data_IF_599456197307
#
_entry.id   IF_599456197307
#
_cell.length_a   1.000
_cell.length_b   1.000
_cell.length_c   1.000
_cell.angle_alpha   90.00
_cell.angle_beta   90.00
_cell.angle_gamma   90.00
#
_symmetry.space_group_name_H-M   'P 1'
#
loop_
_entity.id
_entity.type
_entity.pdbx_description
1 polymer ?
#
# COMPACT_ATOMS: atom_id res chain seq x y z
N UNK A 1 -31.93 -37.81 -2.65
CA UNK A 1 -32.19 -36.34 -3.29
C UNK A 1 -32.00 -35.22 -3.85
N UNK A 2 -32.24 -34.70 -4.95
CA UNK A 2 -31.46 -33.55 -5.42
C UNK A 2 -30.88 -32.67 -4.59
N UNK A 3 -29.78 -32.14 -4.91
CA UNK A 3 -29.25 -30.94 -4.23
C UNK A 3 -30.01 -29.33 -5.27
N UNK A 4 -30.88 -29.06 -4.55
CA UNK A 4 -31.40 -27.82 -4.54
C UNK A 4 -30.69 -27.14 -3.86
N UNK A 5 -29.82 -25.94 -4.36
CA UNK A 5 -29.00 -24.79 -3.90
C UNK A 5 -30.26 -24.41 -2.82
N UNK A 6 -30.17 -24.01 -1.97
CA UNK A 6 -31.19 -23.14 -0.69
C UNK A 6 -30.71 -21.61 -1.75
N UNK A 7 -31.66 -20.35 -1.72
CA UNK A 7 -31.69 -19.22 -2.09
C UNK A 7 -30.44 -18.87 -0.31
N UNK A 8 -29.85 -17.71 -1.47
CA UNK A 8 -28.40 -17.53 -0.29
C UNK A 8 -29.19 -17.13 1.36
N UNK A 9 -30.61 -16.01 1.41
CA UNK A 9 -31.23 -15.79 2.50
C UNK A 9 -31.43 -16.99 3.24
N UNK A 10 -31.74 -18.03 2.91
CA UNK A 10 -31.88 -19.36 3.50
C UNK A 10 -31.15 -19.67 4.51
N UNK A 11 -29.77 -19.01 3.57
CA UNK A 11 -28.46 -19.72 4.98
C UNK A 11 -28.56 -18.95 5.84
N UNK A 12 -29.50 -17.84 6.14
CA UNK A 12 -29.26 -17.02 7.24
C UNK A 12 -30.79 -16.42 8.02
N UNK A 13 -30.28 -17.67 9.03
CA UNK A 13 -31.63 -17.20 10.35
C UNK A 13 -30.43 -15.80 11.11
N UNK A 14 -31.43 -14.69 10.55
CA UNK A 14 -30.06 -13.15 11.61
C UNK A 14 -29.72 -13.80 13.21
N UNK A 15 -28.25 -13.88 13.21
CA UNK A 15 -27.91 -13.99 14.59
C UNK A 15 -27.11 -15.39 14.53
N UNK A 16 -27.33 -16.11 14.06
CA UNK A 16 -26.81 -17.61 14.36
C UNK A 16 -25.64 -18.55 13.52
N UNK A 17 -25.12 -17.63 12.76
CA UNK A 17 -24.11 -18.31 11.62
C UNK A 17 -22.90 -17.94 12.49
N UNK A 18 -22.58 -19.02 12.73
CA UNK A 18 -20.99 -19.70 13.37
C UNK A 18 -20.88 -20.17 11.62
N UNK A 19 -19.60 -20.43 11.03
CA UNK A 19 -18.78 -20.52 10.04
C UNK A 19 -18.86 -22.31 11.18
N UNK A 20 -19.07 -23.47 10.38
CA UNK A 20 -18.78 -24.82 11.10
C UNK A 20 -17.85 -25.20 10.09
N UNK A 21 -16.48 -24.93 9.71
CA UNK A 21 -15.59 -25.22 9.09
C UNK A 21 -15.40 -27.27 9.11
N UNK A 22 -15.85 -27.62 8.08
CA UNK A 22 -16.50 -29.04 7.24
C UNK A 22 -14.93 -29.20 6.58
N UNK A 23 -15.18 -30.79 6.60
CA UNK A 23 -14.04 -31.31 5.29
C UNK A 23 -14.57 -30.94 4.20
N UNK A 24 -16.40 -30.23 4.16
CA UNK A 24 -16.04 -30.19 2.95
C UNK A 24 -15.80 -28.63 2.02
N UNK A 25 -15.23 -28.24 1.91
CA UNK A 25 -14.44 -26.72 1.89
C UNK A 25 -15.46 -26.34 0.75
N UNK A 26 -16.34 -26.54 -0.16
CA UNK A 26 -17.13 -26.01 -1.08
C UNK A 26 -18.22 -25.69 -0.19
N UNK A 27 -18.77 -26.34 0.91
CA UNK A 27 -20.02 -26.13 1.55
C UNK A 27 -19.48 -25.13 2.74
N UNK A 28 -18.02 -25.05 3.40
CA UNK A 28 -17.51 -23.95 4.16
C UNK A 28 -17.26 -22.91 2.91
N UNK A 29 -17.04 -22.78 1.73
CA UNK A 29 -16.58 -21.28 0.94
C UNK A 29 -18.39 -20.85 1.15
N UNK A 30 -19.17 -21.38 1.04
CA UNK A 30 -20.56 -20.98 0.18
C UNK A 30 -21.34 -20.15 1.45
N UNK A 31 -21.17 -20.93 2.81
CA UNK A 31 -21.27 -20.28 3.74
C UNK A 31 -20.82 -19.34 4.29
N UNK A 32 -19.82 -19.26 4.40
CA UNK A 32 -18.74 -18.13 4.36
C UNK A 32 -19.18 -16.86 3.58
N UNK A 33 -19.09 -17.06 1.95
CA UNK A 33 -19.74 -15.94 1.36
C UNK A 33 -21.32 -15.32 1.60
N UNK A 34 -21.96 -16.65 1.97
CA UNK A 34 -23.54 -15.98 2.77
C UNK A 34 -23.19 -15.01 3.97
N UNK A 35 -22.29 -15.44 5.12
CA UNK A 35 -21.81 -14.69 5.90
C UNK A 35 -21.50 -13.68 5.66
N UNK A 36 -20.11 -13.39 4.87
CA UNK A 36 -19.86 -12.04 4.20
C UNK A 36 -20.76 -11.02 3.31
N UNK A 37 -21.78 -11.59 2.69
CA UNK A 37 -22.64 -10.81 1.56
C UNK A 37 -24.12 -9.88 3.14
N UNK A 38 -24.64 -11.13 3.49
CA UNK A 38 -25.68 -11.20 3.78
C UNK A 38 -25.61 -10.85 5.85
N UNK A 39 -24.43 -11.49 6.51
CA UNK A 39 -24.52 -11.25 7.82
C UNK A 39 -24.20 -9.94 8.21
N UNK A 40 -24.22 -9.62 9.50
CA UNK A 40 -23.76 -8.35 10.39
C UNK A 40 -22.61 -8.54 10.93
N UNK A 41 -22.24 -7.63 11.28
CA UNK A 41 -20.77 -7.57 11.86
C UNK A 41 -20.13 -8.51 12.65
N UNK A 42 -21.58 -8.86 13.74
CA UNK A 42 -21.52 -9.98 14.63
C UNK A 42 -20.93 -11.54 13.92
N UNK A 43 -21.81 -11.46 13.00
CA UNK A 43 -21.12 -12.36 12.35
C UNK A 43 -19.92 -12.69 11.59
N UNK A 44 -19.25 -11.46 11.16
CA UNK A 44 -18.17 -11.47 10.52
C UNK A 44 -16.95 -11.89 11.74
N UNK A 45 -17.33 -11.55 12.54
CA UNK A 45 -16.31 -11.81 13.48
C UNK A 45 -16.28 -13.03 14.38
N UNK A 46 -17.11 -13.75 13.86
CA UNK A 46 -17.21 -15.34 14.27
C UNK A 46 -16.30 -15.92 12.94
N UNK A 47 -15.69 -15.30 11.53
CA UNK A 47 -15.01 -15.68 10.86
C UNK A 47 -13.90 -16.45 11.55
N UNK A 48 -13.33 -17.72 10.59
CA UNK A 48 -12.18 -17.69 11.58
C UNK A 48 -10.89 -17.20 10.52
N UNK A 49 -9.78 -16.85 11.78
CA UNK A 49 -8.97 -15.61 10.94
C UNK A 49 -8.40 -16.49 9.66
N UNK A 50 -8.13 -18.18 9.59
CA UNK A 50 -7.54 -18.28 8.15
C UNK A 50 -8.09 -18.23 7.18
N UNK A 51 -9.40 -18.40 7.40
CA UNK A 51 -10.32 -18.49 6.35
C UNK A 51 -9.99 -16.60 5.58
N UNK A 52 -10.17 -15.80 6.33
CA UNK A 52 -10.32 -14.31 6.02
C UNK A 52 -9.00 -14.37 5.40
N UNK A 53 -7.69 -15.17 5.97
CA UNK A 53 -6.89 -14.98 5.15
C UNK A 53 -6.37 -15.79 4.05
N UNK A 54 -6.65 -16.29 3.78
CA UNK A 54 -6.79 -17.79 2.67
C UNK A 54 -8.03 -16.99 1.51
N UNK A 55 -8.98 -16.26 1.76
CA UNK A 55 -9.82 -15.51 0.99
C UNK A 55 -9.71 -14.22 0.87
N UNK A 56 -8.48 -13.81 1.38
CA UNK A 56 -8.36 -12.10 1.51
C UNK A 56 -8.38 -11.43 0.06
N UNK A 57 -8.01 -12.32 -1.30
CA UNK A 57 -8.11 -11.95 -2.30
C UNK A 57 -9.89 -11.64 -2.76
N UNK A 58 -10.25 -12.47 -2.99
CA UNK A 58 -11.77 -12.91 -3.09
C UNK A 58 -12.45 -11.89 -2.33
N UNK A 59 -12.32 -11.78 -0.99
CA UNK A 59 -12.90 -10.90 -0.59
C UNK A 59 -13.29 -9.24 -0.97
N UNK A 60 -11.54 -9.08 -1.56
CA UNK A 60 -11.25 -7.49 -1.47
C UNK A 60 -11.51 -7.03 -3.42
N UNK A 61 -12.31 -8.59 -3.79
CA UNK A 61 -13.12 -8.11 -5.32
C UNK A 61 -14.43 -8.18 -4.88
N UNK A 62 -14.91 -8.26 -3.61
CA UNK A 62 -16.40 -8.26 -3.53
C UNK A 62 -16.89 -7.19 -3.18
N UNK A 63 -18.11 -6.30 -3.74
CA UNK A 63 -18.37 -5.01 -3.41
C UNK A 63 -19.05 -5.47 -1.60
N UNK A 64 -18.37 -4.79 -0.64
CA UNK A 64 -18.60 -4.92 0.16
C UNK A 64 -18.45 -3.74 0.83
N UNK A 65 -19.79 -3.47 1.99
CA UNK A 65 -19.41 -2.23 2.90
C UNK A 65 -18.42 -1.98 3.94
N UNK A 66 -17.63 -1.26 4.10
CA UNK A 66 -16.32 -0.49 4.55
C UNK A 66 -16.22 -0.87 6.02
N UNK A 67 -17.11 -1.26 7.02
CA UNK A 67 -17.31 -1.51 8.13
C UNK A 67 -16.54 -2.98 8.05
N UNK A 68 -17.61 -3.90 7.23
CA UNK A 68 -17.41 -5.43 7.01
C UNK A 68 -15.94 -5.38 6.28
N UNK A 69 -15.53 -5.06 5.96
CA UNK A 69 -13.59 -4.68 5.07
C UNK A 69 -13.05 -4.32 6.14
N UNK A 70 -13.17 -3.61 7.34
CA UNK A 70 -12.67 -3.74 8.37
C UNK A 70 -12.45 -4.21 9.69
N UNK A 71 -13.53 -4.66 9.85
CA UNK A 71 -13.65 -5.99 10.66
C UNK A 71 -13.26 -7.32 10.28
N UNK A 72 -12.48 -7.44 9.07
CA UNK A 72 -11.97 -8.67 8.76
C UNK A 72 -10.57 -8.33 9.48
N UNK A 73 -10.16 -7.21 9.66
CA UNK A 73 -8.78 -6.83 10.52
C UNK A 73 -9.24 -7.08 11.69
N UNK A 74 -9.67 -7.58 12.91
CA UNK A 74 -10.21 -7.30 13.83
C UNK A 74 -10.53 -9.34 14.08
N UNK A 75 -10.88 -9.62 13.18
CA UNK A 75 -10.70 -11.13 13.21
C UNK A 75 -9.55 -11.73 12.95
N UNK A 76 -8.90 -11.05 11.84
CA UNK A 76 -7.49 -11.90 11.97
C UNK A 76 -6.11 -11.29 12.98
N UNK A 77 -6.22 -10.05 13.69
CA UNK A 77 -5.23 -9.71 14.89
C UNK A 77 -6.22 -10.86 15.81
N UNK A 78 -7.38 -10.73 15.77
CA UNK A 78 -8.24 -11.88 16.60
C UNK A 78 -7.17 -11.12 18.59
N UNK A 79 -6.96 -11.80 19.55
CA UNK A 79 -6.26 -11.13 20.79
C UNK A 79 -5.13 -11.25 20.87
N UNK A 80 -4.61 -10.96 19.73
CA UNK A 80 -2.88 -10.94 19.82
C UNK A 80 -2.73 -9.09 19.52
N UNK A 81 -1.80 -8.68 20.11
CA UNK A 81 -1.59 -6.83 20.06
C UNK A 81 -1.22 -6.93 18.71
N UNK A 82 -1.39 -5.63 17.84
CA UNK A 82 -0.70 -5.45 16.94
C UNK A 82 0.59 -5.28 16.54
N UNK A 83 1.57 -5.20 17.39
CA UNK A 83 2.87 -5.42 17.39
C UNK A 83 3.24 -6.60 16.64
N UNK A 84 2.53 -7.62 17.34
CA UNK A 84 3.08 -9.04 17.45
C UNK A 84 3.08 -9.78 16.23
N UNK A 85 1.54 -9.49 15.12
CA UNK A 85 1.57 -9.46 13.87
C UNK A 85 2.37 -9.55 12.96
N UNK A 86 2.72 -11.28 12.40
CA UNK A 86 4.22 -11.24 11.48
C UNK A 86 4.25 -10.88 9.83
N UNK A 87 5.12 -10.55 9.67
CA UNK A 87 5.06 -10.30 8.41
C UNK A 87 4.12 -11.51 7.30
N UNK A 88 4.13 -12.77 7.11
CA UNK A 88 4.10 -13.53 6.48
C UNK A 88 2.08 -13.39 6.65
N UNK A 89 1.51 -13.16 7.89
CA UNK A 89 0.28 -13.00 8.24
C UNK A 89 -0.13 -11.47 7.29
N UNK A 90 0.53 -10.70 7.28
CA UNK A 90 0.37 -8.83 6.24
C UNK A 90 0.62 -9.34 4.84
N UNK A 91 1.32 -10.54 4.65
CA UNK A 91 1.59 -10.71 3.10
C UNK A 91 0.54 -11.73 2.95
N UNK A 92 -0.36 -12.35 3.71
CA UNK A 92 -1.57 -13.16 3.53
C UNK A 92 -2.56 -12.11 2.96
N UNK A 93 -2.68 -11.25 3.99
CA UNK A 93 -3.77 -10.29 4.67
C UNK A 93 -3.63 -8.95 3.18
N UNK A 94 -2.60 -9.03 2.27
CA UNK A 94 -2.56 -7.92 1.81
C UNK A 94 -3.38 -6.80 1.01
N UNK A 95 -4.22 -7.75 0.21
CA UNK A 95 -5.19 -7.23 -0.46
C UNK A 95 -6.40 -6.47 0.21
N UNK A 96 -6.29 -6.40 1.76
CA UNK A 96 -7.46 -6.35 2.34
C UNK A 96 -6.91 -5.24 3.43
N UNK A 97 -5.80 -4.72 3.01
CA UNK A 97 -4.62 -4.25 4.19
C UNK A 97 -4.82 -2.41 3.95
N UNK A 98 -5.26 -2.10 2.82
CA UNK A 98 -6.02 -0.65 2.74
C UNK A 98 -7.29 -0.24 3.42
N UNK A 99 -7.91 -1.35 4.21
CA UNK A 99 -9.17 -0.99 5.14
C UNK A 99 -8.75 -0.84 6.21
N UNK A 100 -7.84 -0.61 6.64
CA UNK A 100 -6.93 -0.90 7.98
C UNK A 100 -7.33 0.48 8.27
N UNK A 101 -7.13 1.36 9.05
CA UNK A 101 -7.18 2.35 10.14
C UNK A 101 -5.71 2.87 10.35
N UNK A 102 -5.14 3.65 9.89
CA UNK A 102 -3.47 4.01 9.96
C UNK A 102 -3.36 4.33 11.52
N UNK A 103 -3.91 4.49 12.58
CA UNK A 103 -3.77 4.44 13.77
C UNK A 103 -3.34 2.61 14.38
N UNK A 104 -3.85 1.90 13.63
CA UNK A 104 -4.11 0.57 13.59
C UNK A 104 -2.59 0.25 13.24
N UNK A 105 -2.69 0.57 11.94
CA UNK A 105 -1.42 0.04 10.88
C UNK A 105 -0.01 0.26 11.53
N UNK A 106 -0.12 1.71 12.32
CA UNK A 106 0.61 2.29 12.99
C UNK A 106 1.57 1.81 14.58
N UNK A 107 0.78 1.18 14.20
CA UNK A 107 1.03 0.03 16.13
C UNK A 107 1.79 -1.57 15.21
N UNK A 108 1.61 -1.98 14.15
CA UNK A 108 2.77 -2.83 14.00
C UNK A 108 4.04 -3.04 14.12
N UNK A 109 4.91 -3.50 14.06
CA UNK A 109 6.26 -3.54 14.42
C UNK A 109 7.04 -3.06 13.70
N UNK A 110 7.03 -1.56 13.44
CA UNK A 110 7.68 -0.76 12.14
C UNK A 110 9.45 -0.72 12.48
N UNK A 111 9.68 -1.07 13.64
CA UNK A 111 11.50 -1.56 13.53
C UNK A 111 11.59 -2.14 13.08
N UNK A 112 11.00 -3.43 12.73
CA UNK A 112 11.06 -4.67 11.16
C UNK A 112 11.10 -4.21 10.16
N UNK A 113 12.11 -4.00 9.57
CA UNK A 113 12.46 -3.62 7.85
C UNK A 113 11.57 -3.81 6.87
N UNK A 114 11.11 -5.50 7.12
CA UNK A 114 10.32 -6.68 6.21
C UNK A 114 8.56 -5.72 6.23
N UNK A 115 8.42 -5.50 7.49
CA UNK A 115 7.01 -5.32 7.66
C UNK A 115 7.35 -3.26 7.23
N UNK A 116 7.79 -2.78 7.65
CA UNK A 116 7.90 -1.12 6.73
C UNK A 116 7.88 -1.00 5.47
N UNK A 117 8.67 -1.98 5.00
CA UNK A 117 9.22 -2.02 3.29
C UNK A 117 7.56 -2.63 2.77
N UNK A 118 7.21 -3.53 3.75
CA UNK A 118 5.83 -4.42 2.93
C UNK A 118 4.40 -3.04 3.12
N UNK A 119 4.71 -2.26 3.77
CA UNK A 119 3.63 -1.00 4.49
C UNK A 119 4.18 0.11 3.28
N UNK A 120 5.22 0.26 2.99
CA UNK A 120 5.74 1.17 2.39
C UNK A 120 5.64 1.36 0.90
N UNK A 121 5.52 -0.60 0.28
CA UNK A 121 5.43 -0.65 -0.64
C UNK A 121 3.55 -0.73 -1.32
N UNK A 122 2.29 -0.31 -0.43
CA UNK A 122 0.81 -0.39 -0.26
C UNK A 122 0.67 0.64 -0.82
N UNK A 123 0.53 0.59 -2.15
CA UNK A 123 0.07 1.68 -3.12
C UNK A 123 -1.16 2.39 -3.03
N UNK A 124 -2.23 1.98 -2.52
CA UNK A 124 -3.68 1.35 -1.72
C UNK A 124 -3.97 2.84 -0.66
N UNK A 125 -2.65 2.96 -0.01
CA UNK A 125 -2.86 3.38 1.31
C UNK A 125 -3.07 5.18 1.20
N UNK A 126 -4.18 5.57 1.77
CA UNK A 126 -4.51 6.83 1.55
C UNK A 126 -3.16 7.79 2.44
N UNK A 127 -3.58 8.96 2.39
CA UNK A 127 -2.34 10.46 2.92
C UNK A 127 -2.64 9.87 4.75
N UNK A 128 -3.64 9.80 4.94
CA UNK A 128 -4.03 9.90 6.88
C UNK A 128 -3.29 8.64 7.27
N UNK A 129 -3.76 7.83 6.52
CA UNK A 129 -2.60 6.39 6.66
C UNK A 129 -1.37 6.17 6.87
N UNK A 130 -0.99 7.08 5.64
CA UNK A 130 0.61 7.39 5.26
C UNK A 130 1.18 8.39 6.71
N UNK A 131 0.32 9.51 6.75
CA UNK A 131 1.04 10.58 7.75
C UNK A 131 1.33 10.13 9.02
N UNK A 132 0.02 9.38 9.96
CA UNK A 132 0.06 8.78 10.74
C UNK A 132 1.44 7.69 11.09
N UNK A 133 1.64 6.88 10.19
CA UNK A 133 2.65 5.85 10.30
C UNK A 133 4.05 6.41 9.77
N UNK A 134 4.33 7.30 8.90
CA UNK A 134 5.60 8.10 9.11
C UNK A 134 5.35 8.75 10.29
N UNK A 135 4.98 9.38 11.28
CA UNK A 135 5.10 10.39 12.50
C UNK A 135 4.99 9.48 13.51
N UNK A 136 4.79 7.89 13.47
CA UNK A 136 5.08 6.88 14.32
C UNK A 136 6.75 6.41 14.24
N UNK A 137 6.87 6.50 12.96
CA UNK A 137 8.55 5.71 12.92
C UNK A 137 9.50 6.81 12.88
N UNK A 138 9.23 8.24 12.82
CA UNK A 138 10.13 8.99 13.48
C UNK A 138 10.72 9.42 14.63
N UNK A 139 9.03 9.10 15.10
CA UNK A 139 9.64 9.11 16.68
C UNK A 139 10.20 8.19 17.06
N UNK A 140 10.16 6.34 16.88
CA UNK A 140 10.75 5.69 17.14
C UNK A 140 12.30 5.51 16.89
N UNK A 141 12.71 6.13 15.27
CA UNK A 141 13.78 5.80 14.69
C UNK A 141 14.74 7.24 14.84
N UNK A 142 15.53 7.62 15.82
CA UNK A 142 16.28 8.82 15.38
C UNK A 142 16.99 8.76 14.29
N UNK A 143 17.51 8.18 13.15
CA UNK A 143 18.07 7.82 12.37
C UNK A 143 16.87 7.28 11.06
N UNK A 144 16.29 8.10 11.11
CA UNK A 144 14.74 7.56 9.64
C UNK A 144 15.42 8.42 8.29
N UNK A 145 16.19 9.78 8.63
CA UNK A 145 16.84 10.44 7.89
C UNK A 145 17.97 9.35 6.77
N UNK A 146 18.81 8.79 7.58
CA UNK A 146 19.48 7.60 6.57
C UNK A 146 18.80 7.86 5.62
N UNK A 147 20.00 7.15 4.28
CA UNK A 147 19.54 7.15 3.00
C UNK A 147 18.71 5.81 2.80
N UNK A 148 19.65 5.14 4.06
CA UNK A 148 18.78 3.32 4.17
C UNK A 148 17.09 3.27 4.75
N UNK A 149 17.34 3.91 5.30
CA UNK A 149 15.81 4.07 5.93
C UNK A 149 14.67 4.51 4.78
N UNK A 150 15.27 5.73 4.66
CA UNK A 150 14.68 6.23 3.57
C UNK A 150 14.20 5.35 2.62
N UNK A 151 15.33 4.58 2.03
CA UNK A 151 14.24 3.54 1.03
C UNK A 151 13.36 2.73 1.30
N UNK A 152 13.78 2.22 2.72
CA UNK A 152 12.38 1.19 2.85
C UNK A 152 11.00 1.63 3.03
N UNK A 153 11.09 3.20 3.14
CA UNK A 153 10.06 4.22 3.56
C UNK A 153 8.89 4.30 2.60
N UNK A 154 9.54 4.13 0.68
CA UNK A 154 8.90 4.25 0.24
C UNK A 154 7.46 4.92 0.03
N UNK A 155 5.91 4.59 -0.02
CA UNK A 155 4.89 5.41 0.52
C UNK A 155 4.66 6.17 1.25
N UNK A 156 5.45 5.66 2.31
CA UNK A 156 6.09 6.42 3.90
C UNK A 156 6.04 7.33 3.61
N UNK A 157 7.03 7.86 2.38
CA UNK A 157 7.89 9.20 2.76
C UNK A 157 6.30 10.79 2.21
N UNK A 158 5.56 10.14 2.18
CA UNK A 158 4.66 11.36 1.48
C UNK A 158 4.01 11.80 2.94
N UNK A 159 4.05 11.00 3.94
CA UNK A 159 3.69 11.34 5.46
C UNK A 159 4.71 11.99 5.98
N UNK A 160 6.07 12.31 5.47
CA UNK A 160 6.83 13.47 6.10
C UNK A 160 6.29 14.59 5.10
N UNK A 161 6.53 15.32 6.59
CA UNK A 161 6.46 16.92 6.20
C UNK A 161 7.38 17.66 5.44
N UNK A 162 7.68 18.53 4.41
CA UNK A 162 8.33 18.52 3.32
C UNK A 162 9.59 19.88 4.10
N UNK A 163 9.14 19.84 5.59
CA UNK A 163 10.08 20.97 6.24
C UNK A 163 11.31 20.23 6.42
N UNK A 164 11.25 18.38 7.17
CA UNK A 164 12.13 17.79 7.51
C UNK A 164 12.56 17.52 6.02
N UNK A 165 12.09 17.19 5.10
CA UNK A 165 12.91 16.74 3.50
C UNK A 165 14.13 17.42 3.31
N UNK A 166 13.30 19.09 3.55
CA UNK A 166 14.26 20.19 3.00
C UNK A 166 15.30 19.96 3.63
N UNK A 167 15.41 19.87 4.81
CA UNK A 167 16.93 19.75 5.75
C UNK A 167 18.20 19.06 5.36
N UNK A 168 17.37 17.93 4.75
CA UNK A 168 18.34 16.56 4.32
C UNK A 168 19.44 16.90 3.64
N UNK A 169 20.23 16.82 3.72
CA UNK A 169 21.68 16.59 2.62
C UNK A 169 21.29 16.45 1.32
N UNK A 170 21.62 17.30 0.39
CA UNK A 170 21.24 16.58 -1.11
C UNK A 170 22.15 15.14 -1.22
N UNK A 171 23.60 14.93 -0.79
CA UNK A 171 24.27 13.85 -0.89
C UNK A 171 23.04 12.13 -0.59
N UNK A 172 22.00 12.71 0.34
CA UNK A 172 21.30 11.80 1.01
C UNK A 172 20.45 11.48 -0.15
N UNK A 173 19.93 11.99 -0.97
CA UNK A 173 18.86 11.30 -2.42
C UNK A 173 19.98 11.36 -3.13
N UNK A 174 20.63 11.62 -3.39
CA UNK A 174 21.49 10.63 -4.52
C UNK A 174 21.80 9.35 -4.12
N UNK A 175 21.73 8.70 -3.07
CA UNK A 175 21.38 7.24 -2.28
C UNK A 175 20.16 6.86 -2.57
N UNK A 176 19.06 7.47 -2.72
CA UNK A 176 17.61 6.69 -2.69
C UNK A 176 17.53 6.17 -4.03
N UNK A 177 17.39 4.88 -3.91
CA UNK A 177 16.70 3.88 -4.93
C UNK A 177 15.53 4.52 -5.61
N UNK A 178 15.79 4.30 -7.03
CA UNK A 178 14.89 4.57 -7.91
C UNK A 178 13.54 4.17 -7.01
N UNK A 179 13.54 3.27 -6.84
CA UNK A 179 11.67 2.43 -6.86
C UNK A 179 11.45 2.85 -5.98
N UNK A 180 11.98 3.68 -5.00
CA UNK A 180 11.31 4.58 -4.03
C UNK A 180 10.29 5.24 -4.17
N UNK A 181 10.69 5.81 -5.37
CA UNK A 181 9.22 7.17 -6.10
C UNK A 181 8.56 6.42 -6.72
N UNK A 182 8.36 5.13 -7.35
CA UNK A 182 7.08 4.73 -7.83
C UNK A 182 6.37 4.03 -6.98
N UNK A 183 6.59 4.31 -5.40
CA UNK A 183 5.53 3.66 -4.65
C UNK A 183 4.90 5.03 -3.87
N UNK A 184 5.13 6.32 -4.14
CA UNK A 184 4.66 7.16 -3.72
C UNK A 184 3.89 8.23 -3.97
N UNK A 185 2.98 7.24 -4.12
CA UNK A 185 1.40 7.57 -5.05
C UNK A 185 0.34 8.39 -3.78
N UNK A 186 0.83 8.26 -2.79
CA UNK A 186 -0.13 8.84 -1.36
C UNK A 186 0.31 10.66 -1.49
N UNK A 187 1.11 10.95 -1.99
CA UNK A 187 1.92 12.33 -1.97
C UNK A 187 0.85 13.29 -3.04
N UNK A 188 1.13 14.46 -1.84
CA UNK A 188 0.30 15.57 -2.76
C UNK A 188 1.24 15.86 -3.88
N UNK A 189 0.42 16.96 -4.58
CA UNK A 189 0.83 17.08 -6.22
C UNK A 189 2.40 18.46 -5.77
N UNK A 190 2.52 18.70 -4.56
CA UNK A 190 3.54 19.68 -4.15
C UNK A 190 4.63 18.79 -3.75
N UNK A 191 4.24 18.00 -3.02
CA UNK A 191 5.01 17.09 -2.34
C UNK A 191 5.95 16.22 -3.62
N UNK A 192 4.79 15.84 -4.67
CA UNK A 192 5.33 14.89 -5.71
C UNK A 192 6.16 16.08 -6.70
N UNK A 193 6.04 17.28 -7.07
CA UNK A 193 6.96 17.82 -7.63
C UNK A 193 8.19 17.98 -7.15
N UNK A 194 8.43 18.38 -5.44
CA UNK A 194 9.19 18.58 -4.94
C UNK A 194 10.45 17.00 -4.68
N UNK A 195 9.51 16.01 -4.99
CA UNK A 195 10.33 14.77 -4.95
C UNK A 195 11.03 14.36 -6.28
N UNK A 196 10.14 14.71 -7.70
CA UNK A 196 10.65 14.84 -8.83
C UNK A 196 11.58 15.85 -9.24
N UNK A 197 11.70 17.08 -8.40
CA UNK A 197 12.82 18.16 -9.05
C UNK A 197 13.66 17.77 -8.29
N UNK A 198 14.08 16.94 -7.09
CA UNK A 198 15.31 16.47 -6.83
C UNK A 198 15.58 15.53 -7.41
N UNK A 199 14.61 14.46 -8.34
CA UNK A 199 15.25 13.86 -9.26
C UNK A 199 15.93 13.64 -10.76
N UNK A 200 15.05 14.98 -11.47
CA UNK A 200 15.40 15.75 -12.55
C UNK A 200 16.62 16.71 -12.57
N UNK A 201 17.21 16.43 -11.31
CA UNK A 201 18.14 17.59 -11.08
C UNK A 201 19.38 17.10 -11.93
N UNK A 202 20.43 17.92 -12.62
CA UNK A 202 21.34 17.73 -13.20
C UNK A 202 22.66 17.02 -12.21
N UNK A 203 22.14 16.89 -11.11
CA UNK A 203 23.34 15.98 -9.67
C UNK A 203 22.95 15.01 -9.99
N UNK A 204 21.95 14.54 -10.39
CA UNK A 204 21.17 12.84 -10.02
C UNK A 204 21.09 12.01 -11.46
N UNK A 205 21.13 12.90 -12.48
CA UNK A 205 20.56 12.25 -13.50
C UNK A 205 22.21 12.56 -14.50
N UNK A 206 23.07 13.66 -14.33
CA UNK A 206 24.21 13.90 -15.10
C UNK A 206 23.26 14.39 -16.44
N UNK A 207 24.69 15.16 -17.09
CA UNK A 207 23.98 15.74 -18.60
C UNK A 207 23.48 14.66 -19.60
N UNK A 208 22.36 14.78 -19.89
CA UNK A 208 21.43 14.12 -21.14
C UNK A 208 22.62 13.13 -21.98
N UNK A 209 23.46 13.72 -22.17
CA UNK A 209 24.58 13.06 -22.98
C UNK A 209 25.48 11.65 -22.71
N UNK A 210 25.23 11.70 -21.15
CA UNK A 210 25.72 10.67 -20.41
C UNK A 210 24.73 9.68 -19.96
N UNK A 211 23.42 9.97 -20.50
CA UNK A 211 22.30 9.04 -20.30
C UNK A 211 22.63 7.75 -20.92
N UNK A 212 22.42 6.78 -19.69
CA UNK A 212 22.17 5.05 -20.27
C UNK A 212 20.54 4.87 -20.61
N UNK A 213 20.92 3.87 -21.50
CA UNK A 213 18.83 3.31 -21.86
C UNK A 213 18.21 2.64 -20.12
N UNK A 214 19.03 2.48 -19.26
CA UNK A 214 18.09 2.71 -17.93
C UNK A 214 17.85 3.97 -17.14
N UNK A 215 18.57 4.79 -18.14
CA UNK A 215 18.01 6.78 -17.26
C UNK A 215 17.06 7.25 -18.12
N UNK A 216 17.20 6.58 -19.65
CA UNK A 216 15.91 7.01 -20.14
C UNK A 216 14.64 6.20 -19.87
N UNK A 217 14.77 4.88 -19.82
CA UNK A 217 13.42 4.32 -19.60
C UNK A 217 12.75 4.60 -17.64
N UNK A 218 14.08 5.08 -17.12
CA UNK A 218 13.57 5.87 -16.04
C UNK A 218 12.39 7.30 -16.14
N UNK A 219 13.27 7.88 -16.93
CA UNK A 219 12.35 8.78 -17.33
C UNK A 219 11.30 8.87 -17.92
N UNK A 220 11.10 8.25 -18.65
CA UNK A 220 9.79 7.25 -19.21
C UNK A 220 8.61 7.17 -17.95
N UNK A 221 9.10 6.44 -17.21
CA UNK A 221 8.40 5.67 -15.91
C UNK A 221 8.21 6.96 -14.96
N UNK A 222 9.15 7.84 -15.10
CA UNK A 222 8.52 9.15 -14.32
C UNK A 222 7.48 9.88 -14.95
N UNK A 223 7.31 10.13 -16.03
CA UNK A 223 7.01 10.89 -16.65
C UNK A 223 4.74 10.07 -16.77
N UNK A 224 5.31 8.61 -17.21
CA UNK A 224 4.17 7.94 -17.03
C UNK A 224 3.35 7.95 -15.67
N UNK A 225 4.10 8.28 -14.54
CA UNK A 225 3.12 8.94 -13.01
C UNK A 225 3.32 10.10 -13.08
N UNK A 226 3.41 11.29 -13.96
CA UNK A 226 3.28 12.62 -13.83
C UNK A 226 1.95 13.12 -14.40
N UNK A 227 1.03 13.82 -14.26
CA UNK A 227 -0.55 13.43 -14.25
C UNK A 227 -0.15 15.26 -15.72
N UNK A 228 -0.72 15.24 -16.33
CA UNK A 228 -1.26 15.91 -17.63
C UNK A 228 -1.06 17.61 -17.20
N UNK A 229 -1.17 17.86 -15.88
CA UNK A 229 -0.93 19.29 -15.45
C UNK A 229 0.90 19.79 -14.93
N UNK A 230 0.98 18.85 -14.23
CA UNK A 230 2.81 18.37 -13.93
C UNK A 230 3.29 18.25 -15.04
N UNK A 231 3.44 17.55 -16.11
CA UNK A 231 3.88 17.31 -17.79
C UNK A 231 4.16 18.94 -17.92
N UNK A 232 3.19 19.90 -17.93
CA UNK A 232 2.98 21.21 -18.75
C UNK A 232 3.91 21.85 -17.28
N UNK A 233 4.32 21.84 -16.74
CA UNK A 233 5.53 22.44 -15.54
C UNK A 233 6.97 22.22 -16.09
N UNK A 234 7.07 21.36 -16.89
CA UNK A 234 8.61 20.64 -17.07
C UNK A 234 8.58 21.58 -18.44
N UNK A 235 9.68 22.25 -18.12
CA UNK A 235 10.33 23.00 -19.20
C UNK A 235 10.82 22.79 -20.51
N UNK A 236 10.10 22.97 -21.92
CA UNK A 236 10.30 22.06 -23.38
C UNK A 236 12.02 21.73 -23.78
N UNK A 237 12.72 23.07 -22.51
CA UNK A 237 14.20 22.65 -23.12
C UNK A 237 14.36 21.57 -22.56
N UNK A 238 14.05 21.33 -21.80
CA UNK A 238 14.64 19.89 -20.99
C UNK A 238 13.93 18.82 -21.52
N UNK A 239 12.72 18.84 -22.47
CA UNK A 239 12.44 17.61 -22.95
C UNK A 239 13.17 17.11 -24.15
N UNK A 240 13.84 18.34 -24.97
CA UNK A 240 14.70 18.81 -26.47
C UNK A 240 15.69 17.55 -26.21
N UNK A 241 16.27 17.03 -25.13
CA UNK A 241 17.33 15.99 -25.23
C UNK A 241 16.67 14.82 -25.37
N UNK A 242 15.09 14.38 -26.04
CA UNK A 242 14.62 12.90 -25.96
C UNK A 242 14.36 13.20 -27.00
N UNK A 243 14.07 13.77 -28.11
CA UNK A 243 13.41 14.06 -29.67
C UNK A 243 14.57 12.74 -30.14
N UNK A 244 13.89 11.66 -30.75
CA UNK A 244 14.86 10.74 -31.39
C UNK A 244 15.38 11.79 -33.16
N UNK A 245 16.80 12.46 -32.95
CA UNK A 245 16.92 12.57 -34.75
C UNK A 245 16.99 10.91 -35.31
N UNK A 246 15.51 11.14 -35.79
CA UNK A 246 15.63 9.99 -36.77
C UNK A 246 16.44 10.54 -38.10
N UNK A 247 17.38 10.43 -38.26
CA UNK A 247 18.28 10.73 -39.49
C UNK A 247 17.66 10.23 -40.00
N UNK A 248 17.92 11.21 -41.29
CA UNK A 248 16.54 11.07 -42.97
C UNK A 248 18.03 9.26 -43.71
#
# INVERSE_FOLDING_TARGET
MSGVHLPMSEYLHRGYCKLDETKDYMQTAVNAFAIILNGDLDDIERLSSEYVLRSARTISMMKLPKEKLTAMWDVVKGRRKTIDISYETLEKYRPLFKYINGKEIARLNLSDPKILSFIGTHAELDRHQVGVIASKYISINTKWWEPRNLNLMNNILCGIPMTFMRQLPQNTFLQLSHQVFYHIHACDPLQRRFYLAFMSGTQVLGKSYSWSASDVAKLGFLMAEVTGPDLSSINPKSMAGITSKVNK
#
